data_IF_746390063079
#
_entry.id   IF_746390063079
#
_cell.length_a   1.000
_cell.length_b   1.000
_cell.length_c   1.000
_cell.angle_alpha   90.00
_cell.angle_beta   90.00
_cell.angle_gamma   90.00
#
_symmetry.space_group_name_H-M   'P 1'
#
loop_
_entity.id
_entity.type
_entity.pdbx_description
1 polymer ?
#
# COMPACT_ATOMS: atom_id res chain seq x y z
N UNK A 1 2.76 21.51 0.62
CA UNK A 1 1.45 19.77 0.01
C UNK A 1 2.62 18.49 0.16
N UNK A 2 3.61 18.62 -0.37
CA UNK A 2 4.16 17.63 -0.51
C UNK A 2 4.65 17.00 1.03
N UNK A 3 5.45 17.82 1.47
CA UNK A 3 5.50 17.73 3.72
C UNK A 3 4.67 17.40 3.83
N UNK A 4 2.82 18.29 3.77
CA UNK A 4 1.47 17.52 4.49
C UNK A 4 1.40 16.02 4.01
N UNK A 5 1.62 15.64 2.68
CA UNK A 5 1.73 14.30 2.71
C UNK A 5 2.59 13.13 3.30
N UNK A 6 3.98 13.81 2.98
CA UNK A 6 4.82 12.60 3.76
C UNK A 6 4.90 12.39 5.31
N UNK A 7 3.84 13.51 5.84
CA UNK A 7 3.83 13.53 7.48
C UNK A 7 2.34 12.61 7.53
N UNK A 8 1.63 12.05 6.15
CA UNK A 8 0.85 11.33 6.05
C UNK A 8 -0.51 11.57 6.35
N UNK A 9 -1.24 13.32 5.33
CA UNK A 9 -1.80 13.45 5.01
C UNK A 9 -2.10 13.65 3.96
N UNK A 10 -2.89 12.14 3.53
CA UNK A 10 -3.10 11.34 1.91
C UNK A 10 -4.49 12.14 2.03
N UNK A 11 -5.44 12.55 2.50
CA UNK A 11 -6.96 12.65 2.04
C UNK A 11 -6.86 14.31 1.91
N UNK A 12 -7.30 14.94 0.76
CA UNK A 12 -7.44 15.83 0.17
C UNK A 12 -7.78 17.39 1.22
N UNK A 13 -9.03 16.76 1.92
CA UNK A 13 -9.25 17.62 2.94
C UNK A 13 -8.29 17.46 4.31
N UNK A 14 -7.19 16.85 4.41
CA UNK A 14 -6.47 17.02 5.46
C UNK A 14 -5.21 17.65 4.96
N UNK A 15 -5.14 17.68 3.84
CA UNK A 15 -3.78 18.09 3.33
C UNK A 15 -4.16 20.03 3.42
N UNK A 16 -5.54 20.10 2.98
CA UNK A 16 -6.86 21.56 2.78
C UNK A 16 -6.31 22.24 4.06
N UNK A 17 -6.86 21.44 5.55
CA UNK A 17 -6.19 21.92 6.67
C UNK A 17 -5.08 22.21 7.35
N UNK A 18 -4.09 20.94 6.73
CA UNK A 18 -2.86 21.23 7.51
C UNK A 18 -2.05 22.63 6.64
N UNK A 19 -2.38 23.10 5.73
CA UNK A 19 -2.24 24.35 4.88
C UNK A 19 -2.96 25.48 5.30
N UNK A 20 -4.30 25.45 6.13
CA UNK A 20 -4.86 26.60 6.23
C UNK A 20 -5.31 27.37 4.77
N UNK A 21 -5.77 26.40 4.25
CA UNK A 21 -6.03 27.30 2.43
C UNK A 21 -7.11 26.04 2.32
N UNK A 22 -8.20 26.62 1.12
CA UNK A 22 -9.66 25.93 0.57
C UNK A 22 -9.04 24.76 0.13
N UNK A 23 -9.71 23.61 -0.05
CA UNK A 23 -9.05 22.59 -0.22
C UNK A 23 -9.30 22.60 -2.22
N UNK A 24 -10.05 23.57 -2.63
CA UNK A 24 -10.35 23.94 -4.23
C UNK A 24 -9.31 24.79 -4.89
N UNK A 25 -8.47 25.16 -3.89
CA UNK A 25 -7.31 26.22 -4.53
C UNK A 25 -5.70 24.93 -4.77
N UNK A 26 -5.95 23.65 -3.99
CA UNK A 26 -4.70 22.84 -3.84
C UNK A 26 -5.22 22.44 -5.37
N UNK A 27 -5.91 21.85 -6.10
CA UNK A 27 -6.35 20.87 -6.68
C UNK A 27 -5.52 21.21 -8.07
N UNK A 28 -5.16 22.51 -8.71
CA UNK A 28 -4.44 22.78 -9.47
C UNK A 28 -2.46 22.22 -9.42
N UNK A 29 -2.25 22.62 -8.36
CA UNK A 29 -1.24 22.31 -7.82
C UNK A 29 -1.09 20.76 -7.62
N UNK A 30 -1.84 19.99 -6.91
CA UNK A 30 -1.87 18.34 -6.82
C UNK A 30 -1.76 17.80 -8.57
N UNK A 31 -2.27 18.95 -9.24
CA UNK A 31 -2.52 18.23 -10.98
C UNK A 31 -1.44 18.35 -11.31
N UNK A 32 -0.49 19.63 -10.68
CA UNK A 32 0.80 19.74 -11.35
C UNK A 32 2.25 18.65 -10.81
N UNK A 33 1.56 18.03 -9.63
CA UNK A 33 2.44 17.33 -8.63
C UNK A 33 2.42 16.08 -9.49
N UNK A 34 1.22 15.83 -9.75
CA UNK A 34 1.00 14.27 -10.82
C UNK A 34 1.66 14.39 -11.57
N UNK A 35 1.17 15.39 -12.81
CA UNK A 35 1.91 15.75 -14.38
C UNK A 35 3.50 15.83 -14.20
N UNK A 36 4.30 15.74 -13.55
CA UNK A 36 5.59 15.79 -12.65
C UNK A 36 6.05 14.23 -12.38
N UNK A 37 4.96 13.40 -12.23
CA UNK A 37 5.38 12.13 -11.59
C UNK A 37 6.02 12.11 -10.12
N UNK A 38 5.51 13.39 -9.33
CA UNK A 38 5.88 13.46 -8.00
C UNK A 38 4.69 12.87 -7.14
N UNK A 39 3.74 12.74 -7.24
CA UNK A 39 2.50 12.30 -6.67
C UNK A 39 1.96 11.68 -7.80
N UNK A 40 1.42 10.34 -6.74
CA UNK A 40 0.18 9.85 -7.14
C UNK A 40 -1.32 9.93 -6.31
N UNK A 41 -1.98 9.90 -7.28
CA UNK A 41 -3.67 9.92 -6.61
C UNK A 41 -4.03 8.57 -6.74
N UNK A 42 -3.80 7.73 -5.33
CA UNK A 42 -5.02 6.09 -5.60
C UNK A 42 -6.14 6.39 -4.91
N UNK A 43 -7.17 5.43 -5.61
CA UNK A 43 -8.42 4.95 -4.78
C UNK A 43 -8.46 3.62 -5.11
N UNK A 44 -9.79 3.34 -4.25
CA UNK A 44 -9.90 1.39 -4.38
C UNK A 44 -9.70 1.01 -5.11
N UNK A 45 -9.59 -0.22 -5.90
CA UNK A 45 -9.18 -0.65 -7.04
C UNK A 45 -10.65 -1.32 -7.58
N UNK A 46 -11.80 -1.28 -7.09
CA UNK A 46 -13.25 -2.10 -6.71
C UNK A 46 -14.13 -0.20 -7.07
N UNK A 47 -13.71 0.65 -7.24
CA UNK A 47 -14.25 1.88 -8.00
C UNK A 47 -14.28 1.76 -9.28
N UNK A 48 -15.41 2.32 -9.98
CA UNK A 48 -15.69 1.92 -11.56
C UNK A 48 -15.28 3.54 -11.95
N UNK A 49 -15.47 4.90 -11.05
CA UNK A 49 -15.18 5.76 -12.17
C UNK A 49 -14.15 6.58 -10.96
N UNK A 50 -12.63 6.08 -10.79
CA UNK A 50 -11.42 6.22 -10.30
C UNK A 50 -11.66 8.19 -10.28
N UNK A 51 -11.91 8.45 -11.20
CA UNK A 51 -11.71 9.87 -11.42
C UNK A 51 -12.59 11.12 -10.42
N UNK A 52 -13.84 10.02 -10.44
CA UNK A 52 -15.08 11.14 -9.67
C UNK A 52 -14.80 10.63 -8.32
N UNK A 53 -14.02 10.02 -7.79
CA UNK A 53 -13.70 9.03 -6.04
C UNK A 53 -13.93 10.23 -5.44
N UNK A 54 -14.61 10.25 -4.47
CA UNK A 54 -14.32 10.86 -3.29
C UNK A 54 -13.06 9.94 -2.25
N UNK A 55 -13.20 8.92 -2.37
CA UNK A 55 -12.13 8.19 -1.65
C UNK A 55 -10.56 8.81 -1.75
N UNK A 56 -10.27 9.14 -2.95
CA UNK A 56 -9.02 9.07 -3.50
C UNK A 56 -7.81 9.72 -2.33
N UNK A 57 -6.95 9.29 -2.42
CA UNK A 57 -5.79 9.41 -1.81
C UNK A 57 -4.51 9.65 -2.17
N UNK A 58 -3.54 10.81 -1.81
CA UNK A 58 -2.52 11.20 -2.46
C UNK A 58 -1.09 10.55 -1.81
N UNK A 59 -0.37 9.88 -2.44
CA UNK A 59 1.41 9.62 -2.08
C UNK A 59 2.23 10.09 -2.65
N UNK A 60 3.29 10.55 -2.14
CA UNK A 60 4.06 10.70 -3.31
C UNK A 60 4.81 9.33 -3.41
N UNK A 61 5.17 9.43 -4.56
CA UNK A 61 5.25 8.08 -5.69
C UNK A 61 6.94 8.44 -5.75
N UNK A 62 7.90 9.03 -5.74
CA UNK A 62 9.25 9.11 -5.17
C UNK A 62 10.08 8.97 -4.10
N UNK A 63 10.72 7.09 -4.05
CA UNK A 63 10.76 6.98 -2.57
C UNK A 63 11.96 7.81 -1.92
N UNK A 64 12.77 8.65 -2.79
CA UNK A 64 13.91 9.55 -2.29
C UNK A 64 13.23 10.90 -1.78
N UNK A 65 12.18 11.46 -2.31
CA UNK A 65 11.31 12.67 -1.97
C UNK A 65 10.67 12.43 -0.44
N UNK A 66 9.75 10.98 -0.91
CA UNK A 66 8.91 10.71 0.67
C UNK A 66 10.44 10.05 1.71
N UNK A 67 11.41 10.07 1.50
CA UNK A 67 12.25 9.68 2.68
C UNK A 67 12.67 11.43 2.80
N UNK A 68 13.15 11.75 2.04
CA UNK A 68 13.74 13.24 2.38
C UNK A 68 12.65 14.37 3.14
N UNK A 69 11.01 13.99 3.08
CA UNK A 69 10.41 14.86 3.72
C UNK A 69 10.05 14.63 4.64
N UNK A 70 10.25 12.93 4.92
CA UNK A 70 9.80 12.31 6.07
C UNK A 70 10.96 12.69 7.31
N UNK A 71 11.86 12.28 7.34
CA UNK A 71 13.10 12.31 7.80
C UNK A 71 14.18 12.82 7.69
N UNK A 72 14.77 14.25 6.49
CA UNK A 72 15.62 15.13 6.11
C UNK A 72 15.30 16.40 6.53
N UNK A 73 14.13 16.37 5.49
CA UNK A 73 13.52 17.89 5.54
C UNK A 73 13.13 18.70 7.14
N UNK A 74 12.90 17.65 7.91
CA UNK A 74 12.01 17.99 9.35
C UNK A 74 13.31 17.65 10.46
N UNK A 75 14.26 17.70 10.08
CA UNK A 75 15.65 17.65 10.80
C UNK A 75 16.63 18.44 10.78
N UNK A 76 16.75 19.38 9.32
CA UNK A 76 17.54 19.99 9.00
C UNK A 76 18.34 20.67 10.06
N UNK A 77 17.65 21.51 10.95
CA UNK A 77 18.58 22.21 11.82
C UNK A 77 19.47 21.45 12.46
N UNK A 78 19.72 20.16 12.71
CA UNK A 78 20.06 19.00 13.20
C UNK A 78 21.01 19.10 12.35
N UNK A 79 20.95 18.87 11.87
CA UNK A 79 22.03 18.35 9.97
C UNK A 79 22.68 19.79 9.95
N UNK A 80 22.46 20.50 10.09
CA UNK A 80 23.58 21.84 9.73
C UNK A 80 24.07 22.17 11.01
N UNK A 81 23.47 21.92 11.95
CA UNK A 81 24.61 21.94 13.50
C UNK A 81 25.40 20.88 13.66
N UNK A 82 25.70 19.87 12.74
CA UNK A 82 26.05 18.82 12.96
C UNK A 82 25.91 18.09 14.22
N UNK A 83 24.92 18.26 14.35
CA UNK A 83 24.01 16.76 15.17
C UNK A 83 23.16 15.97 14.56
N UNK A 84 23.90 15.04 13.59
CA UNK A 84 23.37 14.27 12.64
C UNK A 84 23.19 12.80 13.56
N UNK A 85 24.00 12.11 14.29
CA UNK A 85 23.68 11.46 15.13
C UNK A 85 22.05 11.48 15.97
N UNK A 86 21.81 12.45 15.88
CA UNK A 86 20.26 12.53 16.70
C UNK A 86 19.37 12.37 15.40
N UNK A 87 19.17 13.01 14.42
CA UNK A 87 18.69 12.28 13.51
C UNK A 87 18.82 10.92 12.72
N UNK A 88 19.73 10.37 13.03
CA UNK A 88 20.51 9.39 12.79
C UNK A 88 19.39 7.93 13.91
N UNK A 89 19.32 9.03 15.01
CA UNK A 89 18.30 7.94 16.04
C UNK A 89 17.52 8.02 15.80
N UNK A 90 16.55 8.60 15.49
CA UNK A 90 14.82 9.04 14.67
C UNK A 90 14.66 8.74 13.47
N UNK A 91 15.48 8.23 12.85
CA UNK A 91 15.32 7.31 11.43
C UNK A 91 15.14 6.11 11.56
N UNK A 92 16.79 5.65 12.64
CA UNK A 92 16.51 4.02 12.78
C UNK A 92 15.29 3.94 13.73
N UNK A 93 14.78 4.21 14.05
CA UNK A 93 13.84 4.33 15.42
C UNK A 93 11.92 4.30 14.39
N UNK A 94 11.81 4.80 13.46
CA UNK A 94 10.54 4.55 12.99
C UNK A 94 10.94 3.98 10.76
N UNK A 95 12.16 4.28 10.20
CA UNK A 95 12.61 3.52 8.78
C UNK A 95 11.86 2.65 8.04
N UNK A 96 11.71 1.63 9.36
CA UNK A 96 10.89 0.33 8.94
C UNK A 96 9.43 0.62 8.62
N UNK A 97 8.87 0.72 9.66
CA UNK A 97 7.38 1.24 9.34
C UNK A 97 6.78 2.69 8.77
N UNK A 98 7.85 3.84 9.02
CA UNK A 98 7.41 4.88 8.04
C UNK A 98 7.36 4.99 6.83
N UNK A 99 8.55 4.26 6.08
CA UNK A 99 8.97 4.03 4.66
C UNK A 99 9.50 2.73 4.45
N UNK A 100 10.14 1.87 4.88
CA UNK A 100 10.93 0.44 4.37
C UNK A 100 8.93 -0.47 4.01
N UNK A 101 8.51 -0.56 5.35
CA UNK A 101 7.00 -1.46 4.49
C UNK A 101 6.50 -0.65 3.50
N UNK A 102 6.21 0.58 2.94
CA UNK A 102 5.52 0.84 2.37
C UNK A 102 5.81 0.87 1.25
N UNK A 103 7.70 0.91 0.85
CA UNK A 103 8.02 0.82 -0.28
C UNK A 103 7.92 -0.97 -0.68
N UNK A 104 8.17 -1.74 0.19
CA UNK A 104 7.55 -3.03 0.70
C UNK A 104 6.51 -3.76 -0.46
N UNK A 105 5.62 -3.12 0.10
CA UNK A 105 4.02 -2.91 -0.22
C UNK A 105 4.32 -2.80 -1.92
N UNK A 106 4.95 -1.47 -2.34
CA UNK A 106 5.09 -1.19 -4.05
C UNK A 106 6.06 -2.80 -4.62
N UNK A 107 7.14 -3.12 -4.23
CA UNK A 107 7.34 -4.09 -4.46
C UNK A 107 7.08 -5.38 -4.61
N UNK A 108 6.11 -5.58 -3.77
CA UNK A 108 5.17 -6.79 -3.47
C UNK A 108 4.27 -6.99 -4.67
N UNK A 109 3.55 -5.45 -5.22
CA UNK A 109 2.66 -5.31 -6.26
C UNK A 109 3.33 -5.27 -7.82
N UNK A 110 4.52 -4.91 -7.77
CA UNK A 110 5.15 -5.60 -8.83
C UNK A 110 5.77 -6.74 -9.02
N UNK A 111 5.69 -7.48 -7.88
CA UNK A 111 6.17 -8.90 -7.89
C UNK A 111 4.69 -9.77 -8.53
N UNK A 112 3.53 -9.33 -8.50
CA UNK A 112 2.23 -9.75 -8.72
C UNK A 112 1.96 -9.69 -10.33
N UNK A 113 2.63 -8.55 -10.42
CA UNK A 113 2.66 -8.60 -12.00
C UNK A 113 3.37 -9.72 -13.07
N UNK A 114 4.75 -9.70 -12.36
CA UNK A 114 5.80 -10.75 -12.89
C UNK A 114 4.80 -12.26 -12.76
N UNK A 115 4.73 -12.59 -11.24
CA UNK A 115 3.89 -13.74 -11.10
C UNK A 115 2.53 -13.96 -12.23
N UNK A 116 1.98 -12.54 -12.75
CA UNK A 116 0.65 -12.61 -13.58
C UNK A 116 0.97 -13.01 -14.95
N UNK A 117 2.38 -12.64 -14.82
CA UNK A 117 2.65 -13.22 -16.31
C UNK A 117 3.69 -14.39 -16.60
N UNK A 118 4.04 -14.83 -15.67
CA UNK A 118 4.36 -16.60 -15.25
C UNK A 118 3.50 -17.52 -15.35
N UNK A 119 2.12 -17.19 -15.14
CA UNK A 119 0.75 -18.18 -15.26
C UNK A 119 1.13 -19.00 -13.69
N UNK A 120 1.17 -18.14 -12.99
CA UNK A 120 1.42 -18.40 -11.42
C UNK A 120 -0.13 -18.22 -10.90
N UNK A 121 -0.99 -17.65 -11.68
CA UNK A 121 -2.25 -17.94 -10.82
C UNK A 121 -3.39 -18.66 -12.17
N UNK A 122 -3.77 -18.76 -10.69
CA UNK A 122 -5.15 -19.49 -11.97
C UNK A 122 -6.25 -19.14 -12.78
N UNK A 123 -6.00 -17.71 -12.86
CA UNK A 123 -6.36 -16.65 -13.74
C UNK A 123 -5.20 -15.20 -14.40
N UNK A 124 -5.46 -14.45 -14.94
CA UNK A 124 -4.78 -13.39 -15.42
C UNK A 124 -5.47 -12.38 -14.73
N UNK A 125 -5.02 -11.55 -14.16
CA UNK A 125 -5.40 -10.11 -13.67
C UNK A 125 -5.25 -8.68 -14.68
N UNK A 126 -5.76 -8.09 -14.81
CA UNK A 126 -5.41 -7.19 -15.48
C UNK A 126 -5.84 -5.50 -14.88
N UNK A 127 -6.13 -5.52 -13.40
CA UNK A 127 -5.87 -4.51 -12.26
C UNK A 127 -4.96 -5.25 -11.25
N UNK A 128 -4.36 -3.80 -10.69
CA UNK A 128 -4.00 -4.34 -9.21
C UNK A 128 -3.94 -2.91 -8.69
N UNK A 129 -4.43 -2.89 -7.15
CA UNK A 129 -3.97 -1.39 -6.23
C UNK A 129 -4.04 -2.36 -5.16
N UNK A 130 -4.22 -0.94 -4.36
CA UNK A 130 -4.99 -1.41 -2.80
C UNK A 130 -6.21 -1.16 -2.69
N UNK A 131 -6.93 -1.66 -1.67
CA UNK A 131 -8.36 -1.66 -1.35
C UNK A 131 -8.72 -0.84 0.06
N UNK A 132 -9.25 0.09 0.65
CA UNK A 132 -10.07 0.79 1.44
C UNK A 132 -11.23 1.11 1.48
N UNK A 133 -11.82 1.20 2.95
CA UNK A 133 -13.79 1.70 3.10
C UNK A 133 -13.77 2.64 4.09
N UNK A 134 -12.29 3.14 4.75
CA UNK A 134 -12.43 4.20 5.55
C UNK A 134 -12.04 3.74 7.10
N UNK A 135 -12.58 2.00 7.22
CA UNK A 135 -12.14 1.07 8.45
C UNK A 135 -11.22 0.59 8.15
N UNK A 136 -11.24 -0.70 7.41
CA UNK A 136 -9.97 -1.36 6.63
C UNK A 136 -9.36 -1.22 5.67
N UNK A 137 -8.28 -1.52 5.63
CA UNK A 137 -7.60 -1.30 4.87
C UNK A 137 -6.95 -2.49 4.25
N UNK A 138 -6.67 -3.20 3.06
CA UNK A 138 -5.67 -4.13 2.15
C UNK A 138 -4.22 -3.92 1.29
N UNK A 139 -3.71 -3.88 1.26
CA UNK A 139 -2.27 -3.82 1.05
C UNK A 139 -2.03 -4.19 -0.48
N UNK A 140 -2.75 -5.79 -0.99
CA UNK A 140 -2.72 -5.84 -2.38
C UNK A 140 -4.63 -6.17 -2.76
N UNK A 141 -5.03 -5.45 -3.88
CA UNK A 141 -6.21 -6.13 -4.58
C UNK A 141 -5.83 -6.32 -6.53
N UNK A 142 -6.69 -7.50 -6.77
CA UNK A 142 -5.86 -7.54 -8.02
C UNK A 142 -7.00 -8.02 -8.43
N UNK A 143 -7.81 -7.68 -9.94
CA UNK A 143 -9.33 -7.79 -10.61
C UNK A 143 -8.80 -8.50 -11.85
N UNK A 144 -9.55 -9.53 -11.98
CA UNK A 144 -9.49 -10.68 -13.30
C UNK A 144 -10.48 -9.13 -14.47
N UNK A 145 -9.92 -9.46 -15.81
CA UNK A 145 -11.19 -8.37 -17.13
C UNK A 145 -12.52 -8.86 -16.77
N UNK A 146 -12.69 -10.54 -16.48
CA UNK A 146 -14.25 -10.51 -16.47
C UNK A 146 -15.00 -9.90 -15.33
N UNK A 147 -14.28 -10.09 -14.02
CA UNK A 147 -14.65 -9.70 -12.67
C UNK A 147 -15.22 -10.79 -12.18
N UNK A 148 -14.95 -11.90 -12.10
CA UNK A 148 -14.91 -13.53 -12.01
C UNK A 148 -14.19 -13.68 -10.04
N UNK A 149 -13.22 -13.18 -10.24
CA UNK A 149 -12.35 -13.08 -9.86
C UNK A 149 -11.79 -11.83 -8.94
N UNK A 150 -11.12 -11.91 -7.51
CA UNK A 150 -10.37 -10.77 -6.86
C UNK A 150 -9.61 -11.61 -5.96
N UNK A 151 -8.28 -11.19 -6.20
CA UNK A 151 -7.34 -11.48 -5.20
C UNK A 151 -7.23 -10.26 -4.02
N UNK A 152 -7.10 -10.58 -3.10
CA UNK A 152 -6.60 -9.60 -1.62
C UNK A 152 -5.11 -10.41 -0.74
N UNK A 153 -4.93 -9.35 -0.48
CA UNK A 153 -3.70 -9.65 -0.28
C UNK A 153 -2.99 -8.59 1.19
N UNK A 154 -1.87 -9.17 1.88
CA UNK A 154 -1.43 -8.11 2.79
C UNK A 154 0.38 -8.32 2.31
N UNK A 155 1.31 -7.53 3.15
CA UNK A 155 2.38 -7.81 3.02
C UNK A 155 3.09 -7.54 4.16
N UNK A 156 3.78 -8.23 4.55
CA UNK A 156 4.55 -8.06 6.20
C UNK A 156 5.93 -7.90 5.77
N UNK A 157 6.44 -6.79 5.89
CA UNK A 157 8.01 -6.38 6.28
C UNK A 157 8.55 -6.59 7.86
N UNK A 158 8.39 -7.49 8.83
CA UNK A 158 8.58 -7.85 9.64
C UNK A 158 10.09 -8.69 10.22
N UNK A 159 10.45 -8.70 11.35
CA UNK A 159 11.53 -9.66 11.31
C UNK A 159 11.12 -10.79 12.03
N UNK A 160 10.02 -11.34 11.48
CA UNK A 160 9.40 -12.65 12.29
C UNK A 160 8.40 -13.13 11.53
N UNK A 161 8.35 -14.30 11.42
CA UNK A 161 7.06 -15.10 9.98
C UNK A 161 5.88 -14.85 10.33
N UNK A 162 4.78 -14.76 9.49
CA UNK A 162 3.98 -14.48 9.23
C UNK A 162 3.08 -15.34 9.74
N UNK A 163 1.86 -15.49 10.95
CA UNK A 163 1.18 -16.44 11.28
C UNK A 163 -0.27 -16.79 11.01
N UNK A 164 -1.02 -17.43 11.34
CA UNK A 164 -2.34 -17.43 10.73
C UNK A 164 -3.41 -16.38 11.14
N UNK A 165 -3.01 -15.58 12.10
CA UNK A 165 -3.80 -14.30 12.43
C UNK A 165 -3.56 -13.23 11.19
N UNK A 166 -2.96 -13.00 10.74
CA UNK A 166 -2.45 -11.76 9.85
C UNK A 166 -3.72 -12.95 8.59
N UNK A 167 -3.66 -13.92 8.03
CA UNK A 167 -4.31 -14.42 7.67
C UNK A 167 -6.22 -14.53 7.59
N UNK A 168 -6.50 -14.66 9.26
CA UNK A 168 -7.71 -14.37 9.36
C UNK A 168 -8.24 -13.22 9.30
N UNK A 169 -7.53 -12.11 10.15
CA UNK A 169 -7.40 -10.67 9.25
C UNK A 169 -7.84 -10.14 8.87
N UNK A 170 -7.17 -10.64 7.20
CA UNK A 170 -7.31 -10.16 6.19
C UNK A 170 -8.85 -11.18 5.44
N UNK A 171 -9.10 -12.32 5.89
CA UNK A 171 -10.78 -12.58 5.74
C UNK A 171 -11.35 -12.22 5.67
N UNK A 172 -11.50 -11.30 7.40
CA UNK A 172 -12.59 -10.64 7.97
C UNK A 172 -12.73 -9.42 7.24
N UNK A 173 -11.46 -8.79 6.63
CA UNK A 173 -11.09 -7.54 6.05
C UNK A 173 -12.21 -7.36 5.36
N UNK A 174 -11.57 -9.15 4.07
CA UNK A 174 -12.28 -9.35 2.50
C UNK A 174 -13.99 -9.06 3.02
N UNK A 175 -14.88 -9.52 3.81
CA UNK A 175 -15.94 -9.30 4.02
C UNK A 175 -16.75 -7.89 4.06
N UNK A 176 -15.35 -6.74 4.08
CA UNK A 176 -16.16 -5.53 3.66
C UNK A 176 -16.53 -5.06 2.49
N UNK A 177 -15.82 -6.14 1.75
CA UNK A 177 -15.51 -5.91 -0.07
C UNK A 177 -16.28 -5.99 -0.62
N UNK A 178 -17.00 -5.15 -1.24
CA UNK A 178 -18.71 -5.39 -1.30
C UNK A 178 -19.05 -5.64 -3.11
N UNK A 179 -17.54 -5.39 -3.74
CA UNK A 179 -17.40 -5.19 -5.38
C UNK A 179 -17.73 -6.79 -5.47
N UNK A 180 -18.73 -6.84 -6.51
CA UNK A 180 -19.47 -8.12 -6.96
C UNK A 180 -19.52 -9.45 -6.50
N UNK A 181 -19.47 -9.20 -4.82
CA UNK A 181 -19.59 -10.37 -3.42
C UNK A 181 -20.35 -11.60 -3.87
N UNK A 182 -21.52 -11.58 -4.99
CA UNK A 182 -22.19 -12.59 -5.07
C UNK A 182 -21.97 -13.68 -6.00
N UNK A 183 -20.78 -12.98 -7.11
CA UNK A 183 -20.39 -13.48 -8.22
C UNK A 183 -19.39 -14.07 -8.52
N UNK A 184 -17.94 -13.68 -7.38
CA UNK A 184 -16.65 -13.59 -7.71
C UNK A 184 -16.31 -14.81 -6.47
N UNK A 185 -15.29 -14.99 -7.26
CA UNK A 185 -14.17 -16.22 -6.08
C UNK A 185 -13.42 -14.94 -5.68
N UNK A 186 -13.40 -15.00 -4.53
CA UNK A 186 -12.01 -14.42 -3.65
C UNK A 186 -10.28 -15.36 -3.27
N UNK A 187 -9.33 -14.80 -3.86
CA UNK A 187 -7.92 -15.44 -3.68
C UNK A 187 -7.37 -14.67 -2.69
N UNK A 188 -6.42 -15.37 -1.80
CA UNK A 188 -6.13 -14.64 -0.92
C UNK A 188 -4.39 -14.64 -1.38
N UNK A 189 -3.55 -13.85 -0.86
CA UNK A 189 -2.19 -13.71 -0.92
C UNK A 189 -1.19 -13.30 -0.08
N UNK A 190 -0.48 -13.67 0.44
CA UNK A 190 0.60 -12.88 1.69
C UNK A 190 2.12 -12.90 1.33
N UNK A 191 2.81 -11.56 1.27
CA UNK A 191 3.62 -11.55 1.02
C UNK A 191 4.78 -11.07 2.82
N UNK A 192 6.03 -11.98 2.91
CA UNK A 192 6.64 -12.16 4.34
C UNK A 192 8.00 -11.96 3.73
N UNK A 193 8.35 -11.03 4.49
CA UNK A 193 10.10 -10.48 4.27
C UNK A 193 11.27 -12.08 5.28
N UNK A 194 10.06 -12.56 5.87
CA UNK A 194 10.86 -13.68 6.73
C UNK A 194 10.12 -14.61 7.18
N UNK A 195 9.42 -14.95 5.89
CA UNK A 195 8.78 -16.20 5.45
C UNK A 195 7.34 -16.44 6.48
N UNK A 196 6.50 -17.50 6.90
CA UNK A 196 5.58 -17.91 7.52
C UNK A 196 6.21 -18.75 8.47
N UNK A 197 5.00 -18.73 9.41
CA UNK A 197 5.04 -19.87 10.49
C UNK A 197 4.48 -21.55 9.64
N UNK A 198 4.96 -22.35 10.24
CA UNK A 198 4.21 -24.27 9.99
C UNK A 198 3.10 -23.88 9.59
N UNK A 199 2.63 -23.61 10.78
CA UNK A 199 0.75 -23.42 10.87
C UNK A 199 0.35 -22.88 9.74
N UNK A 200 0.72 -21.59 9.25
CA UNK A 200 0.01 -21.11 8.23
C UNK A 200 0.36 -21.82 6.78
N UNK A 201 2.31 -22.41 6.27
CA UNK A 201 1.87 -23.21 5.70
C UNK A 201 1.54 -24.50 5.23
N UNK A 202 1.12 -24.87 6.48
CA UNK A 202 -0.14 -26.08 6.32
C UNK A 202 -1.17 -25.96 6.14
N UNK A 203 -1.85 -24.79 6.61
CA UNK A 203 -3.37 -23.94 5.85
C UNK A 203 -3.16 -23.87 4.72
N UNK A 204 -2.54 -23.18 4.08
CA UNK A 204 -1.88 -22.84 2.56
C UNK A 204 -1.80 -23.76 1.64
N UNK A 205 -1.49 -25.27 2.09
CA UNK A 205 -1.77 -26.80 1.43
C UNK A 205 -2.84 -27.21 1.39
N UNK A 206 -3.72 -26.70 2.43
CA UNK A 206 -4.63 -27.56 2.66
C UNK A 206 -5.71 -26.96 2.09
N UNK A 207 -5.90 -25.42 1.24
CA UNK A 207 -6.61 -24.18 0.81
C UNK A 207 -6.02 -24.26 -0.29
N UNK A 208 -6.96 -24.33 -2.05
CA UNK A 208 -7.02 -23.91 -2.73
C UNK A 208 -6.63 -22.64 -3.38
N UNK A 209 -6.82 -21.54 -2.25
CA UNK A 209 -7.20 -20.19 -2.72
C UNK A 209 -6.08 -19.45 -1.87
N UNK A 210 -5.09 -19.70 -0.77
CA UNK A 210 -4.08 -19.02 -0.50
C UNK A 210 -2.88 -19.29 -0.49
N UNK A 211 -2.01 -18.18 -1.38
CA UNK A 211 -0.73 -18.57 -2.29
C UNK A 211 0.21 -17.63 -0.59
N UNK A 212 1.69 -18.29 -0.42
CA UNK A 212 2.45 -17.50 0.49
C UNK A 212 3.70 -16.93 -0.66
N UNK A 213 4.21 -15.89 -0.88
CA UNK A 213 5.30 -15.68 -1.09
C UNK A 213 6.68 -14.77 -0.40
N UNK A 214 7.38 -15.47 0.28
CA UNK A 214 8.89 -15.03 0.84
C UNK A 214 10.03 -15.00 0.58
N UNK A 215 10.00 -15.24 -1.33
CA UNK A 215 11.02 -14.35 -2.20
C UNK A 215 10.47 -13.58 -3.03
N UNK A 216 10.95 -12.31 -2.83
CA UNK A 216 10.44 -11.16 -3.74
C UNK A 216 11.77 -11.09 -4.91
N UNK A 217 12.70 -12.09 -4.71
CA UNK A 217 13.90 -12.25 -6.02
C UNK A 217 13.50 -13.09 -7.39
#
# INVERSE_FOLDING_TARGET
>A
IIRAIAMGNSKLSAIASVLEVPATSLTKYLKTLIDLDILEREVPITEENPEKSKKGLYKIKDNYIRFWFAFVYPNMSFIESGNSSIVMKKIRSSLVSGHIAFVYEDVCRERMWELNGEDRWPFHFSKIGRWWDGKNEIDIAAIDPDGKNLILGECKFWHEPVGVNIFNDLVEKSKSVTWKKADRHTWYVLFSAEGFTDELKTLAQSRGDLLLFDDIN
#
